data_IF_356323471626
#
_entry.id   IF_356323471626
#
_cell.length_a   1.000
_cell.length_b   1.000
_cell.length_c   1.000
_cell.angle_alpha   90.00
_cell.angle_beta   90.00
_cell.angle_gamma   90.00
#
_symmetry.space_group_name_H-M   'P 1'
#
loop_
_entity.id
_entity.type
_entity.pdbx_description
1 polymer ?
#
# COMPACT_ATOMS: atom_id res chain seq x y z
N UNK A 1 10.29 -14.64 13.06
CA UNK A 1 8.59 -13.71 12.84
C UNK A 1 8.50 -13.85 14.77
N UNK A 2 7.71 -12.71 15.34
CA UNK A 2 7.27 -13.06 16.74
C UNK A 2 5.73 -13.41 16.11
N UNK A 3 5.31 -14.37 17.09
CA UNK A 3 4.61 -14.49 17.01
C UNK A 3 2.49 -13.96 16.85
N UNK A 4 2.06 -13.92 15.78
CA UNK A 4 0.70 -12.26 16.61
C UNK A 4 0.00 -13.37 17.29
N UNK A 5 -0.92 -12.20 17.91
CA UNK A 5 -1.92 -12.13 19.14
C UNK A 5 -3.03 -12.04 18.61
N UNK A 6 -4.19 -12.18 19.47
CA UNK A 6 -5.33 -12.49 18.64
C UNK A 6 -5.72 -10.60 18.53
N UNK A 7 -5.16 -9.98 19.57
CA UNK A 7 -5.43 -8.45 19.65
C UNK A 7 -4.88 -7.74 17.98
N UNK A 8 -3.47 -8.56 17.50
CA UNK A 8 -3.09 -8.13 16.09
C UNK A 8 -4.11 -8.42 15.38
N UNK A 9 -4.91 -9.49 14.99
CA UNK A 9 -5.37 -9.74 14.25
C UNK A 9 -7.07 -9.12 14.28
N UNK A 10 -7.31 -8.64 15.25
CA UNK A 10 -8.65 -7.82 15.81
C UNK A 10 -8.38 -6.42 15.43
N UNK A 11 -7.37 -5.50 15.69
CA UNK A 11 -6.73 -4.66 15.12
C UNK A 11 -6.40 -4.19 13.92
N UNK A 12 -5.53 -5.26 13.00
CA UNK A 12 -5.95 -5.06 11.35
C UNK A 12 -7.01 -5.18 11.12
N UNK A 13 -7.80 -6.36 11.21
CA UNK A 13 -9.63 -6.15 11.26
C UNK A 13 -10.33 -4.30 10.93
N UNK A 14 -9.51 -4.13 11.99
CA UNK A 14 -10.65 -2.47 11.57
C UNK A 14 -10.03 -1.59 10.59
N UNK A 15 -9.24 -2.03 9.66
CA UNK A 15 -8.69 -1.53 8.48
C UNK A 15 -9.05 -2.22 7.56
N UNK A 16 -8.92 -3.62 7.62
CA UNK A 16 -9.58 -4.51 6.48
C UNK A 16 -11.14 -5.06 6.00
N UNK A 17 -12.04 -4.95 7.53
CA UNK A 17 -13.02 -4.99 7.34
C UNK A 17 -14.16 -4.51 6.56
N UNK A 18 -13.89 -3.22 6.86
CA UNK A 18 -14.71 -2.26 6.01
C UNK A 18 -14.81 -2.53 4.34
N UNK A 19 -12.97 -2.63 3.76
CA UNK A 19 -13.21 -3.09 2.80
C UNK A 19 -13.29 -4.19 1.92
N UNK A 20 -13.76 -5.34 3.24
CA UNK A 20 -13.87 -6.42 2.88
C UNK A 20 -15.47 -6.73 2.69
N UNK A 21 -16.17 -6.02 3.20
CA UNK A 21 -17.92 -5.86 3.40
C UNK A 21 -18.10 -4.87 2.61
N UNK A 22 -17.74 -3.93 2.50
CA UNK A 22 -17.87 -3.34 0.54
C UNK A 22 -18.03 -4.37 -0.53
N UNK A 23 -16.85 -4.91 -0.29
CA UNK A 23 -16.71 -5.73 -1.49
C UNK A 23 -17.73 -6.49 -1.42
N UNK A 24 -18.25 -7.25 -0.52
CA UNK A 24 -18.98 -8.63 -0.61
C UNK A 24 -20.40 -8.14 -0.46
N UNK A 25 -20.57 -6.98 0.00
CA UNK A 25 -22.23 -6.22 -0.24
C UNK A 25 -22.03 -6.16 -1.93
N UNK A 26 -21.31 -5.64 -2.40
CA UNK A 26 -20.92 -5.38 -4.51
C UNK A 26 -21.25 -6.92 -4.83
N UNK A 27 -20.79 -7.72 -4.31
CA UNK A 27 -20.80 -8.92 -5.21
C UNK A 27 -22.10 -9.56 -4.78
N UNK A 28 -22.97 -8.76 -3.51
CA UNK A 28 -24.65 -9.63 -3.39
C UNK A 28 -24.49 -10.88 -2.10
N UNK A 29 -25.66 -11.09 -1.58
CA UNK A 29 -25.22 -11.81 -0.41
C UNK A 29 -25.34 -13.12 -0.68
N UNK A 30 -24.80 -14.28 -1.71
CA UNK A 30 -24.57 -14.95 -2.00
C UNK A 30 -22.74 -15.41 -2.42
N UNK A 31 -22.29 -14.18 -2.14
CA UNK A 31 -20.36 -13.94 -2.45
C UNK A 31 -20.01 -14.65 -1.19
N UNK A 32 -19.00 -15.82 -1.49
CA UNK A 32 -18.10 -16.60 -0.90
C UNK A 32 -17.15 -16.15 -0.79
N UNK A 33 -16.34 -16.16 0.54
CA UNK A 33 -15.01 -15.59 1.17
C UNK A 33 -14.35 -15.35 -0.28
N UNK A 34 -13.85 -16.33 -0.65
CA UNK A 34 -12.88 -16.95 -1.28
C UNK A 34 -13.12 -15.44 -2.91
N UNK A 35 -14.43 -15.45 -3.41
CA UNK A 35 -14.28 -14.67 -4.13
C UNK A 35 -14.41 -12.90 -3.82
N UNK A 36 -14.74 -12.61 -2.25
CA UNK A 36 -14.03 -11.40 -1.86
C UNK A 36 -12.58 -10.94 -1.73
N UNK A 37 -12.05 -11.91 -1.35
CA UNK A 37 -10.32 -11.99 -1.34
C UNK A 37 -10.10 -12.09 -2.45
N UNK A 38 -10.64 -12.90 -3.69
CA UNK A 38 -9.89 -12.58 -5.15
C UNK A 38 -10.21 -10.96 -5.41
N UNK A 39 -11.70 -10.16 -4.88
CA UNK A 39 -11.18 -8.93 -5.41
C UNK A 39 -10.57 -7.80 -4.96
N UNK A 40 -10.09 -8.57 -3.38
CA UNK A 40 -9.58 -7.45 -2.52
C UNK A 40 -8.13 -7.69 -3.45
N UNK A 41 -7.74 -8.91 -3.55
CA UNK A 41 -5.94 -9.44 -4.04
C UNK A 41 -6.17 -8.38 -5.21
N UNK A 42 -6.99 -8.31 -6.03
CA UNK A 42 -7.16 -7.60 -7.43
C UNK A 42 -7.25 -6.27 -7.53
N UNK A 43 -7.82 -5.52 -6.83
CA UNK A 43 -7.70 -4.13 -6.59
C UNK A 43 -6.62 -3.75 -5.48
N UNK A 44 -5.80 -4.67 -4.79
CA UNK A 44 -4.19 -4.52 -4.19
C UNK A 44 -3.26 -4.31 -4.94
N UNK A 45 -3.68 -5.40 -5.80
CA UNK A 45 -2.07 -5.51 -7.27
C UNK A 45 -2.73 -3.92 -8.30
N UNK A 46 -3.23 -3.41 -8.04
CA UNK A 46 -3.73 -2.39 -9.31
C UNK A 46 -3.52 -1.30 -8.05
N UNK A 47 -3.74 -1.22 -6.96
CA UNK A 47 -3.43 -0.05 -6.20
C UNK A 47 -2.01 -0.24 -6.03
N UNK A 48 -1.29 -1.32 -6.06
CA UNK A 48 0.29 -1.42 -5.71
C UNK A 48 1.09 -1.37 -6.97
N UNK A 49 0.61 -1.13 -7.98
CA UNK A 49 0.89 -0.96 -9.50
C UNK A 49 1.13 0.35 -9.81
N UNK A 50 0.51 1.26 -9.56
CA UNK A 50 -0.58 2.84 -9.64
C UNK A 50 0.90 3.23 -8.53
N UNK A 51 1.03 2.50 -7.24
CA UNK A 51 1.85 3.49 -6.25
C UNK A 51 3.35 3.44 -7.13
N UNK A 52 3.66 2.00 -7.65
CA UNK A 52 4.65 2.30 -7.96
C UNK A 52 5.24 3.12 -9.19
N UNK A 53 4.06 2.83 -10.52
CA UNK A 53 4.03 4.31 -11.11
C UNK A 53 4.47 5.25 -10.76
N UNK A 54 3.76 5.50 -9.88
CA UNK A 54 3.81 7.16 -9.41
C UNK A 54 4.98 7.39 -8.43
N UNK A 55 5.47 6.60 -7.79
CA UNK A 55 6.93 6.16 -7.31
C UNK A 55 7.88 6.42 -8.28
N UNK A 56 7.67 5.74 -9.67
CA UNK A 56 8.96 5.37 -10.67
C UNK A 56 8.53 6.24 -11.34
N UNK A 57 8.16 7.41 -11.67
CA UNK A 57 7.36 8.34 -12.29
C UNK A 57 8.15 10.22 -12.00
N UNK A 58 8.75 9.75 -10.48
CA UNK A 58 9.56 10.52 -9.90
C UNK A 58 11.47 10.45 -10.24
N UNK A 59 12.19 10.91 -10.15
CA UNK A 59 13.39 10.49 -10.46
C UNK A 59 13.78 9.40 -9.88
N UNK A 60 14.04 8.11 -10.31
CA UNK A 60 14.98 7.02 -9.06
C UNK A 60 16.09 7.23 -9.45
N UNK A 61 16.78 6.89 -8.28
CA UNK A 61 18.33 6.99 -7.85
C UNK A 61 18.78 8.27 -7.42
N UNK A 62 19.55 8.42 -6.68
CA UNK A 62 20.62 8.58 -5.91
C UNK A 62 21.75 10.15 -6.97
N UNK A 63 21.14 11.24 -7.02
CA UNK A 63 21.55 11.93 -7.25
C UNK A 63 19.98 13.23 -8.07
N UNK A 64 20.05 14.56 -8.05
CA UNK A 64 21.15 15.95 -7.36
C UNK A 64 20.94 16.78 -6.63
N UNK A 65 20.66 17.27 -5.70
CA UNK A 65 21.22 18.32 -5.70
C UNK A 65 22.70 18.07 -5.32
N UNK A 66 23.29 19.15 -6.37
CA UNK A 66 24.96 18.83 -6.48
C UNK A 66 25.05 20.18 -5.03
N UNK A 67 26.20 19.58 -4.83
CA UNK A 67 26.96 20.60 -3.76
C UNK A 67 26.83 22.25 -4.31
N UNK A 68 26.24 22.49 -3.88
CA UNK A 68 26.44 24.33 -3.68
C UNK A 68 26.59 24.65 -1.82
N UNK A 69 27.49 24.10 -1.21
CA UNK A 69 27.80 24.84 -0.02
C UNK A 69 29.44 24.72 0.11
N UNK A 70 30.06 24.67 -0.62
CA UNK A 70 31.89 24.53 -0.97
C UNK A 70 31.96 25.88 -1.79
N UNK A 71 32.04 26.96 -1.78
CA UNK A 71 32.28 27.83 -2.22
C UNK A 71 32.06 29.38 -1.32
N UNK A 72 32.60 29.26 0.04
CA UNK A 72 33.03 30.36 0.60
C UNK A 72 34.06 30.19 1.77
N UNK A 73 34.95 29.82 1.84
CA UNK A 73 36.50 29.79 2.05
C UNK A 73 37.66 30.22 1.17
N UNK A 74 37.66 31.88 0.67
CA UNK A 74 38.72 32.78 0.43
C UNK A 74 38.14 33.69 -0.07
N UNK A 75 38.10 34.99 0.77
CA UNK A 75 38.59 35.92 0.43
C UNK A 75 38.59 37.24 1.56
#
# INVERSE_FOLDING_TARGET
>A
MKTLTLEDYQKAGETFWPKYWYIAKELGEDAKPEQVLKVMEAIGGVALKTALEEKLAGPFGFNKKKEEEDANLSS
#
